data_IF_434104176133
#
_entry.id   IF_434104176133
#
_cell.length_a   1.000
_cell.length_b   1.000
_cell.length_c   1.000
_cell.angle_alpha   90.00
_cell.angle_beta   90.00
_cell.angle_gamma   90.00
#
_symmetry.space_group_name_H-M   'P 1'
#
loop_
_entity.id
_entity.type
_entity.pdbx_description
1 polymer ?
#
# COMPACT_ATOMS: atom_id res chain seq x y z
N UNK A 1 12.89 5.18 0.21
CA UNK A 1 11.13 5.40 -0.43
C UNK A 1 10.51 4.07 -0.11
N UNK A 2 9.40 3.35 0.26
CA UNK A 2 8.65 1.78 0.09
C UNK A 2 7.40 2.73 0.54
N UNK A 3 7.10 1.55 -0.55
CA UNK A 3 5.22 2.33 -1.16
C UNK A 3 4.90 0.97 -0.84
N UNK A 4 3.54 1.16 0.18
CA UNK A 4 2.29 0.09 0.35
C UNK A 4 0.96 0.37 0.21
N UNK A 5 0.11 -0.66 0.31
CA UNK A 5 -1.05 -0.74 -0.50
C UNK A 5 -1.77 -0.86 1.20
N UNK A 6 -3.03 0.58 1.38
CA UNK A 6 -3.72 0.20 2.41
C UNK A 6 -5.00 0.36 2.09
N UNK A 7 -5.75 -0.62 2.37
CA UNK A 7 -7.44 -0.30 2.85
C UNK A 7 -7.65 0.66 3.35
N UNK A 8 -8.77 1.52 2.65
CA UNK A 8 -9.54 2.99 2.91
C UNK A 8 -10.62 2.52 4.15
N UNK A 9 -10.97 1.60 4.29
CA UNK A 9 -11.92 1.44 5.23
C UNK A 9 -11.72 0.50 6.77
N UNK A 10 -10.39 -0.15 6.79
CA UNK A 10 -9.79 -0.81 7.60
C UNK A 10 -8.80 -0.06 8.23
N UNK A 11 -7.85 0.48 7.42
CA UNK A 11 -6.48 0.87 7.81
C UNK A 11 -5.71 0.05 7.59
N UNK A 12 -5.65 -1.51 6.95
CA UNK A 12 -4.72 -2.28 7.15
C UNK A 12 -4.31 -2.51 5.48
N UNK A 13 -2.60 -3.20 6.14
CA UNK A 13 -1.75 -3.09 4.95
C UNK A 13 -2.02 -4.76 4.10
N UNK A 14 -1.35 -4.17 2.77
CA UNK A 14 -1.43 -5.84 2.09
C UNK A 14 -0.13 -6.33 2.26
N UNK A 15 0.12 -7.30 2.71
CA UNK A 15 1.09 -8.20 2.83
C UNK A 15 1.63 -9.04 1.56
N UNK A 16 2.73 -10.00 1.71
CA UNK A 16 3.29 -9.98 0.62
C UNK A 16 2.77 -11.37 -0.03
N UNK A 17 1.33 -12.14 0.82
CA UNK A 17 0.76 -13.19 0.86
C UNK A 17 -0.79 -12.73 1.00
N UNK A 18 -0.94 -11.54 -0.07
CA UNK A 18 -2.11 -10.86 -0.48
C UNK A 18 -3.37 -10.96 1.43
N UNK A 19 -2.43 -11.11 2.03
CA UNK A 19 -3.38 -11.06 3.42
C UNK A 19 -3.25 -9.10 3.59
N UNK A 20 -4.17 -9.07 4.55
CA UNK A 20 -4.66 -8.21 5.51
C UNK A 20 -3.73 -7.72 6.69
N UNK A 21 -2.61 -7.18 6.75
CA UNK A 21 -1.92 -6.94 8.18
C UNK A 21 -2.23 -5.62 8.84
N UNK A 22 -1.82 -5.33 9.96
CA UNK A 22 -2.09 -4.27 10.93
C UNK A 22 -0.60 -3.63 11.03
N UNK A 23 0.49 -4.36 10.44
CA UNK A 23 1.84 -3.88 10.45
C UNK A 23 2.85 -3.29 9.39
N UNK A 24 3.10 -1.95 9.35
CA UNK A 24 3.20 -1.51 7.96
C UNK A 24 4.47 -2.03 7.73
N UNK A 25 5.40 -2.40 8.80
CA UNK A 25 6.92 -2.57 8.77
C UNK A 25 6.60 -4.53 7.69
N UNK A 26 5.86 -5.17 8.04
CA UNK A 26 5.49 -6.40 7.53
C UNK A 26 4.90 -6.32 5.83
N UNK A 27 4.32 -5.36 5.51
CA UNK A 27 3.58 -5.03 4.89
C UNK A 27 4.36 -4.94 2.91
N UNK A 28 3.72 -5.75 2.05
CA UNK A 28 4.67 -5.98 0.54
C UNK A 28 4.60 -4.57 0.01
N UNK A 29 6.28 -4.49 -0.01
CA UNK A 29 6.56 -3.12 -0.69
C UNK A 29 6.37 -3.22 -2.47
N UNK A 30 6.30 -2.20 -2.58
CA UNK A 30 6.41 -2.12 -4.14
C UNK A 30 7.47 -1.11 -4.80
N UNK A 31 8.23 -1.55 -5.70
CA UNK A 31 9.07 -0.66 -6.51
C UNK A 31 8.69 0.92 -7.23
N UNK A 32 7.51 0.62 -7.69
CA UNK A 32 6.57 1.93 -8.22
C UNK A 32 5.40 1.95 -7.79
N UNK A 33 4.58 3.28 -8.03
CA UNK A 33 3.36 3.19 -7.76
C UNK A 33 2.61 2.53 -8.85
N UNK A 34 3.24 2.66 -10.15
CA UNK A 34 2.42 1.56 -11.34
C UNK A 34 2.96 0.50 -10.86
N UNK A 35 3.43 -0.23 -10.04
CA UNK A 35 3.32 -1.88 -9.33
C UNK A 35 2.22 -1.54 -8.84
N UNK A 36 2.00 -0.88 -7.79
CA UNK A 36 0.82 -0.92 -6.70
C UNK A 36 -0.64 -0.90 -7.32
N UNK A 37 -0.45 -0.22 -8.47
CA UNK A 37 -1.93 0.26 -9.13
C UNK A 37 -1.89 -0.89 -10.36
N UNK A 38 -1.17 -1.39 -10.59
CA UNK A 38 -1.11 -2.78 -11.53
C UNK A 38 -1.68 -4.17 -10.55
N UNK A 39 -1.14 -4.27 -9.61
CA UNK A 39 -1.25 -5.32 -8.60
C UNK A 39 -2.99 -4.97 -8.14
N UNK A 40 -3.37 -3.96 -7.48
CA UNK A 40 -5.06 -3.48 -7.67
C UNK A 40 -5.65 -4.05 -8.62
N UNK A 41 -5.55 -3.68 -9.56
CA UNK A 41 -6.42 -3.94 -10.64
C UNK A 41 -6.28 -5.14 -11.38
N UNK A 42 -4.98 -5.82 -11.18
CA UNK A 42 -5.79 -7.34 -11.55
C UNK A 42 -6.03 -8.07 -10.33
N UNK A 43 -6.38 -7.88 -9.10
CA UNK A 43 -6.97 -8.55 -8.29
C UNK A 43 -8.42 -7.69 -7.59
N UNK A 44 -8.92 -6.45 -8.82
CA UNK A 44 -10.16 -6.19 -8.57
C UNK A 44 -10.14 -5.89 -7.46
N UNK A 45 -9.21 -5.07 -6.68
CA UNK A 45 -9.54 -4.41 -5.01
C UNK A 45 -9.82 -2.64 -5.25
N UNK A 46 -10.51 -2.13 -4.33
CA UNK A 46 -11.39 -1.42 -4.64
C UNK A 46 -11.21 -0.79 -3.17
N UNK A 47 -11.14 0.29 -3.03
CA UNK A 47 -11.10 1.71 -1.79
C UNK A 47 -10.01 1.00 -0.97
N UNK A 48 -8.74 0.91 -2.17
CA UNK A 48 -6.93 1.24 -1.65
C UNK A 48 -6.32 2.45 -1.60
N UNK A 49 -5.66 2.97 -0.80
CA UNK A 49 -4.42 3.84 -0.93
C UNK A 49 -3.28 3.26 -1.22
N UNK A 50 -2.32 4.21 -1.57
CA UNK A 50 -1.30 3.91 -1.92
C UNK A 50 -0.24 4.86 -0.81
N UNK A 51 0.31 4.43 0.56
CA UNK A 51 1.17 4.74 0.99
C UNK A 51 2.25 5.25 1.03
N UNK A 52 3.42 5.98 0.64
CA UNK A 52 4.04 6.18 0.25
C UNK A 52 5.23 6.80 1.38
N UNK A 53 5.89 6.01 2.09
CA UNK A 53 6.99 6.09 3.49
C UNK A 53 8.29 6.28 2.81
N UNK A 54 8.56 7.77 3.16
CA UNK A 54 10.03 8.51 3.20
C UNK A 54 10.66 7.94 3.79
N UNK A 55 12.26 7.88 3.68
CA UNK A 55 13.26 7.38 5.07
C UNK A 55 13.77 8.10 5.54
N UNK A 56 14.04 8.33 6.85
CA UNK A 56 14.69 9.79 7.75
C UNK A 56 13.32 10.49 7.72
N UNK A 57 12.43 10.55 7.45
CA UNK A 57 10.81 11.43 7.34
C UNK A 57 9.89 11.19 8.11
N UNK A 58 9.42 11.53 9.26
CA UNK A 58 7.84 11.24 9.73
C UNK A 58 6.76 11.80 9.02
N UNK A 59 6.67 12.26 8.04
CA UNK A 59 5.95 12.41 6.78
C UNK A 59 5.65 11.00 5.83
N UNK A 60 4.24 11.13 5.74
CA UNK A 60 4.31 9.78 4.93
C UNK A 60 2.79 10.53 3.88
N UNK A 61 3.13 10.04 2.32
CA UNK A 61 2.20 10.29 1.73
C UNK A 61 1.03 9.46 1.25
N UNK A 62 -0.07 9.72 1.15
CA UNK A 62 -1.28 8.91 1.34
C UNK A 62 -2.17 9.07 -0.07
N UNK A 63 -2.27 8.41 -1.29
CA UNK A 63 -2.74 8.87 -2.23
C UNK A 63 -3.66 7.58 -2.82
N UNK A 64 -4.73 8.03 -3.28
CA UNK A 64 -5.83 7.03 -3.57
C UNK A 64 -5.34 6.52 -4.93
N UNK A 65 -5.34 5.13 -4.94
CA UNK A 65 -5.26 4.13 -5.75
C UNK A 65 -6.50 3.88 -7.05
N UNK A 66 -7.80 3.53 -6.31
CA UNK A 66 -8.99 2.98 -6.82
C UNK A 66 -9.93 3.48 -5.55
#
# INVERSE_FOLDING_TARGET
>A
MRIVVQDRRTNAYLSGDAQWIRQVDAARRFNTSLEALRFCVERQLKNMDMLVCYSGTKTNLRLPLC
#
